data_IF_666024737017
#
_entry.id   IF_666024737017
#
_cell.length_a   1.000
_cell.length_b   1.000
_cell.length_c   1.000
_cell.angle_alpha   90.00
_cell.angle_beta   90.00
_cell.angle_gamma   90.00
#
_symmetry.space_group_name_H-M   'P 1'
#
loop_
_entity.id
_entity.type
_entity.pdbx_description
1 polymer ?
#
# COMPACT_ATOMS: atom_id res chain seq x y z
N UNK A 1 3.74 9.59 -11.05
CA UNK A 1 3.71 8.01 -11.02
C UNK A 1 2.49 8.21 -9.45
N UNK A 2 1.33 7.24 -9.85
CA UNK A 2 0.52 7.26 -9.03
C UNK A 2 -0.23 6.52 -8.24
N UNK A 3 -0.41 5.59 -6.99
CA UNK A 3 -1.17 5.01 -6.45
C UNK A 3 -2.39 4.52 -6.73
N UNK A 4 -2.93 3.48 -6.45
CA UNK A 4 -4.72 3.42 -6.46
C UNK A 4 -5.49 4.10 -5.68
N UNK A 5 -4.70 3.95 -4.58
CA UNK A 5 -5.57 4.83 -3.31
C UNK A 5 -4.08 5.36 -2.12
N UNK A 6 -4.82 6.28 -1.49
CA UNK A 6 -3.28 6.63 -0.50
C UNK A 6 -4.18 7.23 0.93
N UNK A 7 -3.60 7.19 1.77
CA UNK A 7 -3.90 7.69 2.78
C UNK A 7 -2.77 8.78 3.29
N UNK A 8 -3.87 10.05 4.41
CA UNK A 8 -2.26 11.02 4.13
C UNK A 8 -3.07 11.01 6.32
N UNK A 9 -1.84 10.80 7.02
CA UNK A 9 -2.10 11.98 8.39
C UNK A 9 -1.89 12.71 8.49
N UNK A 10 -2.91 13.96 8.59
CA UNK A 10 -2.55 15.14 8.86
C UNK A 10 -3.00 16.23 7.23
N UNK A 11 -2.62 16.65 7.19
CA UNK A 11 -2.94 18.31 5.96
C UNK A 11 -2.04 17.81 5.10
N UNK A 12 -2.65 17.33 3.90
CA UNK A 12 -2.18 16.79 2.31
C UNK A 12 -1.14 18.35 1.99
N UNK A 13 -0.18 17.52 1.79
CA UNK A 13 0.98 18.39 0.75
C UNK A 13 1.02 18.02 -0.53
N UNK A 14 1.09 18.85 -1.85
CA UNK A 14 0.72 18.54 -2.79
C UNK A 14 2.09 18.97 -3.40
N UNK A 15 2.24 17.78 -4.53
CA UNK A 15 3.59 18.03 -5.30
C UNK A 15 3.66 19.66 -6.12
N UNK A 16 2.63 20.11 -7.02
CA UNK A 16 1.97 21.02 -7.74
C UNK A 16 0.95 21.70 -7.60
N UNK A 17 0.42 22.81 -7.74
CA UNK A 17 -0.74 23.64 -8.50
C UNK A 17 -2.32 22.79 -8.46
N UNK A 18 -1.90 21.47 -9.62
CA UNK A 18 -3.15 20.71 -10.02
C UNK A 18 -3.33 19.79 -8.80
N UNK A 19 -3.07 19.55 -7.99
CA UNK A 19 -2.91 19.08 -6.45
C UNK A 19 -3.39 17.11 -7.48
N UNK A 20 -2.51 16.73 -8.15
CA UNK A 20 -2.34 15.53 -8.93
C UNK A 20 -1.64 14.58 -8.13
N UNK A 21 -0.44 14.90 -7.56
CA UNK A 21 1.05 14.36 -6.77
C UNK A 21 1.11 15.33 -5.50
N UNK A 22 0.96 13.82 -4.56
CA UNK A 22 0.85 14.29 -3.34
C UNK A 22 2.45 13.78 -2.64
N UNK A 23 2.87 14.81 -1.58
CA UNK A 23 3.87 14.90 -1.61
C UNK A 23 4.03 13.97 0.08
N UNK A 24 2.91 13.76 0.67
CA UNK A 24 3.10 13.43 2.30
C UNK A 24 2.40 12.43 2.45
N UNK A 25 2.00 10.90 1.51
CA UNK A 25 1.69 9.82 1.97
C UNK A 25 2.00 9.10 2.70
N UNK A 26 1.01 8.39 4.14
CA UNK A 26 1.41 7.74 5.06
C UNK A 26 1.65 6.73 4.58
N UNK A 27 0.14 6.17 4.17
CA UNK A 27 -0.38 4.45 3.68
C UNK A 27 -0.45 4.37 1.71
N UNK A 28 0.32 3.94 1.04
CA UNK A 28 -0.31 3.93 -0.61
C UNK A 28 -0.54 2.23 -0.28
N UNK A 29 -2.08 2.04 -1.06
CA UNK A 29 -2.16 0.88 -1.94
C UNK A 29 -1.92 0.92 -3.05
N UNK A 30 -1.27 -0.20 -3.98
CA UNK A 30 -1.67 -0.85 -5.17
C UNK A 30 -2.46 -1.44 -5.38
N UNK A 31 -3.19 -2.03 -6.77
CA UNK A 31 -3.84 -3.12 -6.67
C UNK A 31 -3.36 -4.06 -7.85
N UNK A 32 -2.90 -5.51 -8.14
CA UNK A 32 -1.76 -5.73 -8.75
C UNK A 32 -2.52 -6.61 -9.56
N UNK A 33 -2.08 -6.25 -11.01
CA UNK A 33 -2.54 -7.54 -11.86
C UNK A 33 -1.45 -8.53 -12.70
N UNK A 34 -1.29 -9.17 -13.08
CA UNK A 34 -0.18 -10.54 -13.22
C UNK A 34 0.95 -9.66 -14.39
N UNK A 35 0.09 -8.32 -15.52
CA UNK A 35 0.85 -7.79 -16.14
C UNK A 35 2.03 -6.31 -15.42
N UNK A 36 1.46 -6.27 -14.30
CA UNK A 36 2.14 -4.64 -13.51
C UNK A 36 2.85 -5.26 -12.02
N UNK A 37 2.93 -6.57 -11.84
CA UNK A 37 3.68 -6.89 -10.41
C UNK A 37 5.03 -6.94 -10.38
N UNK A 38 5.37 -6.78 -11.65
CA UNK A 38 7.12 -6.57 -11.34
C UNK A 38 7.49 -5.35 -11.00
N UNK A 39 7.04 -4.59 -11.91
CA UNK A 39 7.00 -2.89 -12.15
C UNK A 39 6.64 -2.47 -10.29
N UNK A 40 5.77 -2.57 -9.86
CA UNK A 40 5.30 -2.40 -8.03
C UNK A 40 6.04 -3.22 -7.16
N UNK A 41 6.37 -4.37 -7.41
CA UNK A 41 8.14 -5.15 -6.49
C UNK A 41 8.87 -4.21 -6.74
N UNK A 42 9.13 -3.90 -7.64
CA UNK A 42 10.71 -2.73 -8.05
C UNK A 42 11.12 -1.83 -8.26
N UNK A 43 10.46 -1.20 -9.23
CA UNK A 43 10.79 0.11 -9.21
C UNK A 43 9.51 1.04 -8.46
N UNK A 44 8.61 1.05 -8.52
CA UNK A 44 7.50 1.80 -7.77
C UNK A 44 7.99 2.02 -6.52
N UNK A 45 8.32 0.65 -5.54
CA UNK A 45 8.60 0.39 -4.38
C UNK A 45 10.07 1.32 -3.68
N UNK A 46 10.51 1.00 -4.94
CA UNK A 46 12.26 1.88 -4.37
C UNK A 46 11.78 3.31 -4.50
N UNK A 47 11.05 3.94 -5.42
CA UNK A 47 10.55 5.18 -5.51
C UNK A 47 9.95 5.59 -4.49
N UNK A 48 9.21 4.40 -3.75
CA UNK A 48 8.27 5.19 -2.65
C UNK A 48 8.80 4.99 -1.53
N UNK A 49 9.86 4.42 -1.33
CA UNK A 49 10.56 3.98 -0.12
C UNK A 49 11.22 5.43 0.09
N UNK A 50 11.76 6.47 -0.84
CA UNK A 50 12.22 7.67 -0.54
C UNK A 50 11.14 8.50 0.33
N UNK A 51 10.09 8.31 -0.03
CA UNK A 51 8.94 9.23 0.59
C UNK A 51 9.14 9.26 2.45
N UNK A 52 9.77 10.33 2.78
CA UNK A 52 9.95 10.43 4.16
C UNK A 52 8.51 9.88 4.92
N UNK A 53 7.53 10.63 4.84
CA UNK A 53 6.31 10.02 5.51
C UNK A 53 5.62 8.54 5.47
N UNK A 54 5.73 8.07 4.62
CA UNK A 54 5.59 6.69 4.23
C UNK A 54 5.83 5.64 5.08
N UNK A 55 5.02 5.18 5.85
CA UNK A 55 5.01 3.62 6.71
C UNK A 55 4.59 2.87 6.89
N UNK A 56 3.25 2.69 5.39
CA UNK A 56 3.04 1.44 5.52
C UNK A 56 2.76 1.43 3.47
N UNK A 57 3.38 0.36 3.00
CA UNK A 57 2.78 0.40 1.41
C UNK A 57 2.34 -1.08 1.14
N UNK A 58 1.33 -1.08 0.85
CA UNK A 58 0.12 -2.42 0.41
C UNK A 58 -0.27 -2.56 -0.46
N UNK A 59 0.14 -4.45 -1.16
CA UNK A 59 0.00 -4.69 -2.33
C UNK A 59 -1.27 -5.58 -2.45
N UNK A 60 -1.95 -5.54 -2.94
CA UNK A 60 -3.27 -6.27 -3.41
C UNK A 60 -3.41 -7.03 -4.63
N UNK A 61 -2.97 -8.23 -4.62
CA UNK A 61 -3.27 -9.13 -5.94
C UNK A 61 -4.54 -9.08 -6.08
N UNK A 62 -4.78 -9.27 -7.10
CA UNK A 62 -6.57 -9.19 -8.30
C UNK A 62 -6.34 -10.30 -8.48
N UNK A 63 -5.77 -12.14 -8.26
CA UNK A 63 -6.06 -12.92 -8.76
C UNK A 63 -6.52 -14.40 -7.70
N UNK A 64 -5.81 -13.75 -6.87
CA UNK A 64 -5.79 -14.61 -5.90
C UNK A 64 -5.85 -14.23 -4.27
N UNK A 65 -6.07 -14.53 -3.13
CA UNK A 65 -5.88 -14.35 -1.92
C UNK A 65 -4.55 -14.02 -1.40
N UNK A 66 -4.24 -12.71 -1.74
CA UNK A 66 -2.78 -12.69 -1.36
C UNK A 66 -2.51 -10.96 -1.17
N UNK A 67 -1.80 -10.20 -0.01
CA UNK A 67 -1.75 -8.87 0.13
C UNK A 67 0.08 -8.92 0.62
N UNK A 68 0.75 -8.14 0.14
CA UNK A 68 2.06 -8.14 0.86
C UNK A 68 1.97 -6.80 1.35
N UNK A 69 2.36 -6.41 2.57
CA UNK A 69 2.73 -5.12 3.18
C UNK A 69 3.75 -4.96 3.53
N UNK A 70 4.47 -3.85 3.35
CA UNK A 70 5.49 -3.53 4.19
C UNK A 70 5.72 -2.02 4.64
N UNK A 71 6.37 -2.93 5.80
CA UNK A 71 6.19 -1.42 7.17
C UNK A 71 7.44 -0.75 7.45
N UNK A 72 7.47 0.86 7.58
CA UNK A 72 8.79 1.01 7.85
C UNK A 72 8.90 0.98 9.38
N UNK A 73 9.90 0.48 9.76
CA UNK A 73 10.29 0.63 11.40
C UNK A 73 11.13 1.98 11.83
N UNK A 74 11.30 2.07 13.23
CA UNK A 74 11.78 2.92 14.12
C UNK A 74 13.03 3.26 13.22
N UNK A 75 13.80 3.03 12.78
CA UNK A 75 15.50 2.42 12.53
C UNK A 75 15.62 2.71 10.65
N UNK A 76 14.30 3.41 10.37
CA UNK A 76 13.94 3.42 9.13
C UNK A 76 14.14 2.26 8.16
N UNK A 77 14.23 0.77 8.61
CA UNK A 77 14.39 -0.27 7.93
C UNK A 77 12.97 -0.70 7.84
N UNK A 78 12.48 -1.59 6.34
CA UNK A 78 11.41 -2.34 6.00
C UNK A 78 11.16 -3.41 6.75
N UNK A 79 9.91 -4.04 7.21
CA UNK A 79 9.45 -5.41 7.79
C UNK A 79 8.16 -5.56 6.48
N UNK A 80 8.64 -6.75 5.71
CA UNK A 80 7.75 -7.50 4.90
C UNK A 80 6.53 -8.59 5.52
N UNK A 81 5.30 -8.39 5.19
CA UNK A 81 4.53 -9.24 5.46
C UNK A 81 3.92 -9.94 3.91
N UNK A 82 3.15 -11.40 4.37
CA UNK A 82 2.55 -11.42 3.42
C UNK A 82 1.21 -12.22 3.93
N UNK A 83 -0.23 -11.95 3.11
CA UNK A 83 -1.26 -12.47 3.74
C UNK A 83 -1.60 -13.09 2.74
N UNK A 84 -2.51 -14.49 3.07
CA UNK A 84 -3.18 -15.56 1.93
C UNK A 84 -4.14 -16.24 2.19
N UNK A 85 -4.19 -15.62 3.69
CA UNK A 85 -5.22 -16.68 4.05
C UNK A 85 -6.29 -15.90 4.45
N UNK A 86 -7.60 -16.02 3.68
CA UNK A 86 -8.90 -15.53 3.99
C UNK A 86 -9.44 -14.97 5.50
N UNK A 87 -9.45 -16.59 6.09
CA UNK A 87 -9.37 -16.23 7.58
C UNK A 87 -8.72 -15.04 8.16
N UNK A 88 -7.17 -14.47 7.88
CA UNK A 88 -6.68 -13.95 8.31
C UNK A 88 -6.91 -12.52 7.95
N UNK A 89 -6.55 -11.08 8.58
CA UNK A 89 -6.80 -9.60 8.72
C UNK A 89 -5.57 -9.33 8.03
N UNK A 90 -6.08 -8.03 7.27
CA UNK A 90 -5.31 -7.09 6.72
C UNK A 90 -5.01 -6.11 7.92
N UNK A 91 -3.92 -5.70 8.58
CA UNK A 91 -3.98 -4.54 9.31
C UNK A 91 -3.29 -3.43 9.02
N UNK A 92 -3.85 -2.30 8.98
CA UNK A 92 -3.20 -0.72 8.74
C UNK A 92 -2.91 -0.11 9.99
N UNK A 93 -1.40 -0.59 10.35
CA UNK A 93 -0.88 0.07 11.64
C UNK A 93 -1.30 1.45 12.40
N UNK A 94 -0.95 2.29 10.73
CA UNK A 94 -1.08 3.80 10.70
C UNK A 94 -2.08 4.38 11.39
N UNK A 95 -3.18 3.74 10.87
CA UNK A 95 -4.25 4.65 11.26
C UNK A 95 -5.47 3.22 12.14
N UNK A 96 -4.79 2.27 12.99
CA UNK A 96 -5.76 1.48 13.34
C UNK A 96 -6.65 0.72 13.28
N UNK A 97 -6.59 0.60 11.57
CA UNK A 97 -7.88 -0.27 10.85
C UNK A 97 -7.50 -2.03 10.85
N UNK A 98 -8.27 -2.53 10.64
CA UNK A 98 -7.70 -4.15 10.32
C UNK A 98 -9.82 -4.44 9.41
N UNK A 99 -9.40 -5.11 8.23
CA UNK A 99 -9.89 -5.61 7.54
C UNK A 99 -9.54 -7.36 7.33
N UNK A 100 -11.04 -7.98 7.12
CA UNK A 100 -10.82 -9.28 7.36
C UNK A 100 -10.50 -9.54 5.59
N UNK A 101 -9.79 -10.23 5.56
CA UNK A 101 -9.01 -10.65 3.69
C UNK A 101 -10.18 -11.17 2.93
N UNK A 102 -11.21 -11.29 3.45
CA UNK A 102 -12.11 -11.71 2.53
C UNK A 102 -13.34 -10.91 2.31
N UNK A 103 -13.42 -10.17 3.49
CA UNK A 103 -14.17 -8.66 3.10
C UNK A 103 -13.77 -7.79 2.01
N UNK A 104 -12.05 -7.92 2.28
CA UNK A 104 -11.40 -7.25 1.44
C UNK A 104 -11.37 -7.48 0.06
N UNK A 105 -11.27 -8.74 -0.51
CA UNK A 105 -11.87 -9.13 -2.00
C UNK A 105 -12.95 -9.60 -1.85
N UNK A 106 -13.97 -9.10 -1.80
CA UNK A 106 -15.04 -9.34 -1.91
C UNK A 106 -15.76 -8.90 -3.46
N UNK A 107 -14.90 -7.71 -3.66
CA UNK A 107 -15.19 -6.96 -5.13
C UNK A 107 -13.92 -7.24 -5.82
N UNK A 108 -12.56 -7.61 -5.87
CA UNK A 108 -11.30 -7.60 -6.10
C UNK A 108 -11.44 -8.90 -7.11
N UNK A 109 -11.72 -9.62 -6.10
CA UNK A 109 -11.48 -11.33 -7.27
C UNK A 109 -12.43 -11.56 -8.01
N UNK A 110 -12.19 -12.09 -9.60
CA UNK A 110 -12.56 -12.25 -10.69
C UNK A 110 -12.74 -13.85 -10.93
#
# INVERSE_FOLDING_TARGET
MYPDATIVCGKPEMEDEKFDTLKNPSVLFEVLSPSTEDHYRGKKFFFYRQIPTLKEYVLINTTKYFVEISRRQEDNSWMFEEISNPDSYLNINTIDFRIPLEELYKNVLQ
#
